data_IF_645079576318
#
_entry.id   IF_645079576318
#
_cell.length_a   1.000
_cell.length_b   1.000
_cell.length_c   1.000
_cell.angle_alpha   90.00
_cell.angle_beta   90.00
_cell.angle_gamma   90.00
#
_symmetry.space_group_name_H-M   'P 1'
#
loop_
_entity.id
_entity.type
_entity.pdbx_description
1 polymer ?
#
# COMPACT_ATOMS: atom_id res chain seq x y z
N UNK A 1 -6.47 5.14 -9.98
CA UNK A 1 -6.19 3.85 -9.88
C UNK A 1 -5.84 3.54 -8.08
N UNK A 2 -6.91 2.78 -6.83
CA UNK A 2 -6.85 3.39 -5.92
C UNK A 2 -5.12 2.11 -4.83
N UNK A 3 -4.47 2.89 -3.96
CA UNK A 3 -3.31 2.07 -3.89
C UNK A 3 -3.45 0.95 -3.53
N UNK A 4 -4.62 0.18 -3.29
CA UNK A 4 -5.27 -1.41 -2.86
C UNK A 4 -5.14 -1.81 -4.50
N UNK A 5 -5.36 -1.05 -5.79
CA UNK A 5 -5.10 -1.56 -7.39
C UNK A 5 -3.56 -1.25 -7.88
N UNK A 6 -2.85 -0.86 -7.32
CA UNK A 6 -1.46 -0.61 -7.28
C UNK A 6 -0.78 -1.72 -6.86
N UNK A 7 -0.84 -2.01 -5.50
CA UNK A 7 -0.19 -3.32 -4.58
C UNK A 7 -0.82 -4.57 -5.53
N UNK A 8 -2.14 -4.76 -6.19
CA UNK A 8 -2.55 -5.76 -6.92
C UNK A 8 -2.26 -6.02 -8.38
N UNK A 9 -1.84 -5.05 -9.11
CA UNK A 9 -1.56 -5.03 -10.25
C UNK A 9 0.20 -5.37 -10.07
N UNK A 10 1.41 -4.72 -9.14
CA UNK A 10 2.46 -4.83 -9.10
C UNK A 10 2.84 -6.26 -8.68
N UNK A 11 1.84 -6.53 -7.64
CA UNK A 11 1.71 -8.42 -7.12
C UNK A 11 1.61 -8.97 -8.48
N UNK A 12 0.56 -9.41 -9.11
CA UNK A 12 0.28 -9.73 -10.54
C UNK A 12 1.25 -9.99 -11.53
N UNK A 13 1.90 -8.58 -11.43
CA UNK A 13 3.24 -8.60 -12.22
C UNK A 13 5.11 -9.27 -11.80
N UNK A 14 4.53 -9.28 -10.37
CA UNK A 14 5.23 -10.18 -9.54
C UNK A 14 5.63 -11.61 -9.91
N UNK A 15 4.20 -11.73 -9.91
CA UNK A 15 3.90 -13.25 -10.01
C UNK A 15 4.00 -13.69 -11.55
N UNK A 16 3.77 -13.20 -12.45
CA UNK A 16 4.01 -13.26 -13.58
C UNK A 16 5.76 -13.22 -14.15
N UNK A 17 6.52 -12.74 -13.19
CA UNK A 17 8.06 -12.53 -13.28
C UNK A 17 8.65 -13.57 -13.08
N UNK A 18 8.25 -14.16 -11.93
CA UNK A 18 8.49 -15.41 -10.83
C UNK A 18 8.47 -16.52 -12.13
N UNK A 19 7.05 -16.43 -12.31
CA UNK A 19 6.65 -17.69 -13.24
C UNK A 19 7.03 -18.16 -14.80
N UNK A 20 7.65 -16.78 -15.05
CA UNK A 20 8.19 -17.09 -16.88
C UNK A 20 10.27 -16.87 -16.04
N UNK A 21 10.39 -17.15 -15.21
CA UNK A 21 11.93 -17.57 -15.12
C UNK A 21 12.68 -16.42 -15.15
N UNK A 22 12.19 -15.47 -15.18
CA UNK A 22 12.70 -13.77 -15.07
C UNK A 22 14.16 -13.86 -14.29
N UNK A 23 15.52 -13.15 -14.76
CA UNK A 23 16.42 -13.09 -13.70
C UNK A 23 16.30 -12.69 -12.19
N UNK A 24 17.08 -12.65 -11.04
CA UNK A 24 16.70 -11.98 -9.89
C UNK A 24 16.82 -10.84 -9.79
N UNK A 25 17.41 -10.10 -11.16
CA UNK A 25 17.35 -8.55 -10.79
C UNK A 25 16.29 -7.86 -11.29
N UNK A 26 15.01 -8.73 -12.12
CA UNK A 26 14.19 -8.04 -12.57
C UNK A 26 12.95 -8.15 -11.68
N UNK A 27 13.25 -9.65 -10.69
CA UNK A 27 11.68 -9.95 -10.18
C UNK A 27 12.41 -9.11 -8.66
N UNK A 28 13.94 -8.52 -8.09
CA UNK A 28 14.13 -8.20 -7.53
C UNK A 28 13.57 -6.37 -7.14
N UNK A 29 13.68 -6.05 -8.77
CA UNK A 29 12.85 -4.86 -9.27
C UNK A 29 11.47 -4.97 -8.85
N UNK A 30 10.85 -5.32 -9.54
CA UNK A 30 9.35 -5.68 -9.25
C UNK A 30 9.13 -5.46 -7.30
N UNK A 31 9.44 -6.82 -6.99
CA UNK A 31 9.23 -6.85 -5.57
C UNK A 31 9.72 -5.37 -4.54
N UNK A 32 10.36 -5.11 -4.96
CA UNK A 32 11.13 -3.32 -4.25
C UNK A 32 9.30 -2.46 -4.46
N UNK A 33 9.00 -2.51 -5.70
CA UNK A 33 7.92 -1.38 -5.98
C UNK A 33 6.57 -2.45 -5.08
N UNK A 34 6.12 -3.05 -5.32
CA UNK A 34 5.20 -4.30 -4.25
C UNK A 34 5.50 -3.19 -2.96
N UNK A 35 6.80 -3.86 -2.68
CA UNK A 35 6.91 -2.83 -0.88
C UNK A 35 6.83 -1.72 -0.97
N UNK A 36 7.22 -0.92 -1.95
CA UNK A 36 6.77 0.41 -1.83
C UNK A 36 5.34 1.17 -1.67
N UNK A 37 4.87 0.51 -2.62
CA UNK A 37 3.02 0.51 -2.22
C UNK A 37 2.78 -0.03 -1.31
N UNK A 38 3.26 -1.43 -0.59
CA UNK A 38 2.33 -1.53 1.15
C UNK A 38 2.63 -0.43 1.90
N UNK A 39 3.98 0.19 1.86
CA UNK A 39 4.41 0.85 3.07
C UNK A 39 3.16 2.26 2.41
N UNK A 40 3.24 2.56 1.43
CA UNK A 40 2.32 4.04 0.87
C UNK A 40 0.96 3.54 1.64
N UNK A 41 0.31 2.53 1.55
CA UNK A 41 -0.60 1.87 1.73
C UNK A 41 -0.98 2.22 3.14
N UNK A 42 0.11 1.52 3.91
CA UNK A 42 0.11 1.32 5.44
C UNK A 42 0.11 3.13 5.76
N UNK A 43 0.65 3.88 5.66
CA UNK A 43 1.16 5.30 5.72
C UNK A 43 -0.19 5.82 5.44
N UNK A 44 -0.74 5.78 4.38
CA UNK A 44 -2.28 6.11 4.57
C UNK A 44 -3.32 5.88 5.10
N UNK A 45 -3.06 4.81 5.80
CA UNK A 45 -4.55 4.09 6.58
C UNK A 45 -3.87 4.59 7.99
N UNK A 46 -2.92 4.69 8.10
CA UNK A 46 -2.29 5.10 9.99
C UNK A 46 -1.60 6.35 9.90
N UNK A 47 -1.26 7.13 9.02
CA UNK A 47 -0.73 8.32 8.97
C UNK A 47 -1.97 9.54 9.02
N UNK A 48 -2.38 9.14 9.51
CA UNK A 48 -3.73 10.31 10.20
C UNK A 48 -3.61 10.23 11.48
N UNK A 49 -2.27 10.02 12.42
CA UNK A 49 -2.66 9.76 13.49
C UNK A 49 -1.71 10.84 14.28
N UNK A 50 -0.56 12.18 13.26
CA UNK A 50 -0.05 13.19 13.80
C UNK A 50 0.14 14.52 13.73
N UNK A 51 0.13 15.32 14.63
CA UNK A 51 -0.97 16.63 13.86
C UNK A 51 -2.34 16.62 14.39
N UNK A 52 -2.85 16.62 15.63
CA UNK A 52 -3.03 17.63 16.47
C UNK A 52 -3.41 16.96 18.07
N UNK A 53 -2.39 17.23 19.06
CA UNK A 53 -2.42 17.08 20.26
C UNK A 53 -2.85 18.64 21.05
N UNK A 54 -3.65 19.23 20.60
CA UNK A 54 -3.94 20.65 21.26
C UNK A 54 -5.53 20.69 21.59
N UNK A 55 -5.88 20.43 22.37
CA UNK A 55 -7.30 20.80 23.00
C UNK A 55 -8.72 20.20 21.53
N UNK A 56 -9.42 19.64 22.30
CA UNK A 56 -11.12 19.63 21.70
C UNK A 56 -11.60 19.56 21.04
N UNK A 57 -12.64 18.31 21.06
CA UNK A 57 -13.57 18.23 20.58
C UNK A 57 -13.96 17.25 18.76
N UNK A 58 -14.66 16.39 18.52
CA UNK A 58 -15.41 16.21 17.89
C UNK A 58 -14.59 16.29 16.18
N UNK A 59 -13.95 15.30 15.57
CA UNK A 59 -13.61 14.84 14.12
C UNK A 59 -14.82 13.50 13.80
N UNK A 60 -15.52 14.16 13.38
CA UNK A 60 -16.27 12.94 12.49
C UNK A 60 -15.31 11.41 11.86
N UNK A 61 -15.19 10.54 12.27
CA UNK A 61 -14.89 9.08 11.52
C UNK A 61 -15.37 9.32 10.38
N UNK A 62 -14.81 9.68 9.05
CA UNK A 62 -14.18 9.07 7.79
C UNK A 62 -13.81 8.26 7.58
N UNK A 63 -13.45 7.44 8.54
CA UNK A 63 -12.74 5.84 8.53
C UNK A 63 -13.32 4.93 7.25
N UNK A 64 -13.92 5.56 6.10
CA UNK A 64 -14.12 4.50 5.26
C UNK A 64 -13.48 4.05 3.98
N UNK A 65 -12.08 3.30 4.53
CA UNK A 65 -11.74 2.40 3.20
C UNK A 65 -10.47 1.77 3.56
N UNK A 66 -10.47 1.40 5.26
CA UNK A 66 -9.70 -0.17 5.17
C UNK A 66 -10.59 -1.27 5.49
N UNK A 67 -11.65 -1.61 4.71
CA UNK A 67 -12.69 -2.60 4.93
C UNK A 67 -11.93 -3.70 4.07
N UNK A 68 -11.76 -4.26 6.22
CA UNK A 68 -12.54 -5.93 6.31
C UNK A 68 -12.27 -6.98 5.36
N UNK A 69 -11.25 -7.74 5.01
CA UNK A 69 -11.51 -8.90 4.32
C UNK A 69 -12.53 -9.68 5.40
#
# INVERSE_FOLDING_TARGET
MNVKDKIETARNVLHYAINKDHNKEKILKISREVDKYIVEHYKKCHGQKDIISNSGNDIKEDTTQCSKQ
#
